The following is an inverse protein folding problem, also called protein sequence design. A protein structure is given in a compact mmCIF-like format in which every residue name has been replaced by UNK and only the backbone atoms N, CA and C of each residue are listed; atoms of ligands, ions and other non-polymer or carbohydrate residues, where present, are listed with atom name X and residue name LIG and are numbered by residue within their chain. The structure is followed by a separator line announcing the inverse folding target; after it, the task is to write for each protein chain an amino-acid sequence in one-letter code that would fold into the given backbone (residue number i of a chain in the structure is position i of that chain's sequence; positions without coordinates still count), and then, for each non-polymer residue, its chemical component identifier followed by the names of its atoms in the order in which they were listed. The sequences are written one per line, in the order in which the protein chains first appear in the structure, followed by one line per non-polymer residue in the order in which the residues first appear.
data_IF_090699473544
#
_entry.id   IF_090699473544
#
_cell.length_a   1.000
_cell.length_b   1.000
_cell.length_c   1.000
_cell.angle_alpha   90.00
_cell.angle_beta   90.00
_cell.angle_gamma   90.00
#
_symmetry.space_group_name_H-M   'P 1'
#
loop_
_entity.id
_entity.type
_entity.pdbx_description
1 polymer ?
#
# COMPACT_ATOMS: atom_id res chain seq x y z
N UNK A 1 -6.66 26.96 2.29
CA UNK A 1 -6.72 26.97 2.08
C UNK A 1 -6.55 26.13 2.18
N UNK A 2 -6.66 25.36 2.60
CA UNK A 2 -6.15 24.90 2.29
C UNK A 2 -6.77 23.74 2.11
N UNK A 3 -6.95 23.78 1.88
CA UNK A 3 -6.74 22.41 1.55
C UNK A 3 -6.89 21.71 1.51
N UNK A 4 -7.78 22.06 1.17
CA UNK A 4 -8.56 21.01 0.59
C UNK A 4 -8.11 19.82 0.67
N UNK A 5 -8.18 19.37 1.18
CA UNK A 5 -7.53 18.18 0.63
C UNK A 5 -8.68 17.29 0.60
N UNK A 6 -8.77 16.35 -0.72
CA UNK A 6 -9.67 15.26 -0.52
C UNK A 6 -10.02 14.47 0.72
N UNK A 7 -10.87 14.31 0.92
CA UNK A 7 -11.16 13.16 2.24
C UNK A 7 -10.30 11.68 1.94
N UNK A 8 -9.42 11.48 2.52
CA UNK A 8 -8.59 10.30 2.40
C UNK A 8 -9.31 9.15 2.67
N UNK A 9 -8.88 8.16 1.65
CA UNK A 9 -9.83 6.57 2.46
C UNK A 9 -8.78 6.25 3.43
N UNK A 10 -9.34 5.65 5.04
CA UNK A 10 -8.44 5.67 5.39
C UNK A 10 -9.20 3.82 6.48
N UNK A 11 -8.51 3.05 6.53
CA UNK A 11 -9.33 2.24 7.15
C UNK A 11 -8.42 1.24 8.34
N UNK A 12 -8.77 1.15 9.38
CA UNK A 12 -7.57 0.42 10.19
C UNK A 12 -7.45 -0.77 10.28
N UNK A 13 -6.17 -1.62 10.70
CA UNK A 13 -6.08 -3.03 9.94
C UNK A 13 -5.67 -3.72 11.96
N UNK A 14 -6.41 -4.59 11.98
CA UNK A 14 -6.11 -5.10 13.41
C UNK A 14 -5.77 -6.55 13.11
N UNK A 15 -6.69 -7.10 12.56
CA UNK A 15 -7.00 -8.33 12.07
C UNK A 15 -6.62 -9.03 10.72
N UNK A 16 -6.41 -10.00 10.71
CA UNK A 16 -5.72 -10.64 8.99
C UNK A 16 -6.95 -10.50 8.30
N UNK A 17 -8.41 -10.77 9.00
CA UNK A 17 -9.28 -10.57 8.17
C UNK A 17 -9.93 -9.00 7.47
N UNK A 18 -9.27 -8.44 8.37
CA UNK A 18 -9.11 -6.60 7.82
C UNK A 18 -8.32 -6.39 6.56
N UNK A 19 -7.60 -7.48 5.98
CA UNK A 19 -6.90 -7.21 4.79
C UNK A 19 -7.71 -7.11 3.75
N UNK A 20 -8.13 -8.61 4.04
CA UNK A 20 -9.39 -8.97 2.60
C UNK A 20 -10.33 -7.65 2.77
N UNK A 21 -11.25 -7.07 3.91
CA UNK A 21 -11.94 -5.91 4.01
C UNK A 21 -11.16 -4.55 2.78
N UNK A 22 -9.94 -4.71 3.59
CA UNK A 22 -9.17 -3.28 3.26
C UNK A 22 -8.80 -3.14 1.50
N UNK A 23 -8.79 -4.53 1.23
CA UNK A 23 -8.55 -4.76 -0.58
C UNK A 23 -9.80 -4.31 -0.63
N UNK A 24 -11.06 -4.92 -0.83
CA UNK A 24 -12.06 -4.87 -1.53
C UNK A 24 -12.55 -3.18 -1.64
N UNK A 25 -12.14 -2.67 -0.56
CA UNK A 25 -12.48 -1.27 -0.44
C UNK A 25 -11.34 -0.33 -1.23
N UNK A 26 -10.16 -0.62 -0.89
CA UNK A 26 -9.19 0.06 -2.23
C UNK A 26 -9.57 -0.42 -3.39
N UNK A 27 -10.36 -1.60 -3.77
CA UNK A 27 -10.50 -1.49 -5.23
C UNK A 27 -11.65 -0.62 -5.36
N UNK A 28 -12.48 -0.22 -4.88
CA UNK A 28 -13.73 0.03 -4.98
C UNK A 28 -13.31 1.47 -4.70
N UNK A 29 -12.57 2.17 -3.90
CA UNK A 29 -11.83 3.42 -3.62
C UNK A 29 -11.62 3.92 -5.52
N UNK A 30 -10.53 2.82 -5.68
CA UNK A 30 -9.80 3.21 -7.05
C UNK A 30 -11.14 3.26 -8.23
N UNK A 31 -11.86 2.52 -8.46
CA UNK A 31 -12.56 2.45 -9.39
C UNK A 31 -13.26 3.65 -9.38
N UNK A 32 -13.74 4.11 -8.30
CA UNK A 32 -14.56 5.38 -8.08
C UNK A 32 -13.89 6.49 -8.33
N UNK A 33 -12.22 6.32 -8.21
CA UNK A 33 -11.50 7.31 -8.85
C UNK A 33 -11.11 7.84 -9.85
N UNK A 34 -11.68 6.84 -10.88
CA UNK A 34 -11.23 6.86 -12.40
C UNK A 34 -10.28 5.66 -12.82
N UNK A 35 -9.73 4.76 -12.17
CA UNK A 35 -8.83 4.14 -12.51
C UNK A 35 -9.55 2.71 -12.90
N UNK A 36 -8.57 2.07 -14.02
CA UNK A 36 -9.38 0.80 -14.21
C UNK A 36 -9.79 0.00 -13.97
N UNK A 37 -10.60 -0.90 -14.21
CA UNK A 37 -10.72 -2.40 -13.68
C UNK A 37 -9.33 -3.07 -13.21
N UNK A 38 -8.66 -3.40 -14.15
CA UNK A 38 -7.52 -4.01 -13.89
C UNK A 38 -6.29 -3.20 -13.00
N UNK A 39 -6.65 -1.54 -13.14
CA UNK A 39 -5.46 -0.88 -12.40
C UNK A 39 -5.94 -0.74 -10.94
N UNK A 40 -7.69 -1.42 -10.70
CA UNK A 40 -8.05 -1.36 -9.52
C UNK A 40 -8.00 -2.66 -8.90
N UNK A 41 -7.68 -3.52 -9.40
CA UNK A 41 -7.61 -5.25 -9.03
C UNK A 41 -5.69 -4.77 -8.62
N UNK A 42 -5.37 -4.28 -9.32
CA UNK A 42 -4.13 -4.07 -9.06
C UNK A 42 -4.18 -3.25 -7.31
N UNK A 43 -4.69 -2.40 -7.52
CA UNK A 43 -4.53 -2.00 -6.21
C UNK A 43 -5.01 -2.74 -4.79
N UNK A 44 -5.52 -3.24 -5.28
CA UNK A 44 -6.85 -4.51 -4.19
C UNK A 44 -5.17 -5.06 -3.37
N UNK A 45 -5.08 -5.52 -4.76
CA UNK A 45 -3.33 -6.61 -4.22
C UNK A 45 -2.26 -5.87 -3.26
N UNK A 46 -2.20 -4.50 -4.27
CA UNK A 46 -1.51 -3.96 -3.24
C UNK A 46 -1.74 -3.33 -1.73
N UNK A 47 -2.99 -3.21 -1.69
CA UNK A 47 -3.51 -3.08 -0.54
C UNK A 47 -3.62 -4.32 0.76
N UNK A 48 -3.72 -5.15 0.16
CA UNK A 48 -3.88 -6.60 0.73
C UNK A 48 -2.90 -6.98 1.36
N UNK A 49 -1.52 -6.45 0.05
CA UNK A 49 -0.35 -7.11 0.98
C UNK A 49 0.47 -6.03 2.22
N UNK A 50 -0.02 -4.77 2.00
CA UNK A 50 0.28 -3.45 2.99
C UNK A 50 -0.05 -3.88 4.34
N UNK A 51 -1.33 -4.15 4.26
CA UNK A 51 -2.23 -4.68 5.31
C UNK A 51 -1.87 -6.15 6.27
N UNK A 52 -1.79 -6.88 5.05
CA UNK A 52 -1.19 -8.24 5.93
C UNK A 52 0.19 -8.25 6.35
N UNK A 53 0.89 -7.18 6.19
CA UNK A 53 2.11 -6.83 6.28
C UNK A 53 2.00 -5.95 7.95
N UNK A 54 1.00 -5.26 7.83
CA UNK A 54 0.65 -4.83 9.32
C UNK A 54 0.10 -5.74 10.47
N UNK A 55 -0.80 -6.67 9.79
CA UNK A 55 -0.34 -7.50 10.85
C UNK A 55 0.64 -8.16 11.62
N UNK A 56 1.01 -8.28 10.54
CA UNK A 56 2.51 -9.53 10.34
C UNK A 56 3.41 -8.69 11.48
N UNK A 57 3.75 -7.59 10.95
CA UNK A 57 4.70 -6.52 11.98
C UNK A 57 4.80 -5.78 12.84
N UNK A 58 3.25 -5.17 12.85
CA UNK A 58 2.85 -3.83 13.96
C UNK A 58 1.93 -4.73 15.15
N UNK A 59 2.38 -5.74 15.40
CA UNK A 59 1.04 -6.00 16.09
C UNK A 59 -0.39 -6.50 15.75
N UNK A 60 -0.78 -6.03 14.45
CA UNK A 60 -2.11 -5.81 14.23
C UNK A 60 -2.69 -4.24 14.18
N UNK A 61 -2.10 -3.71 14.43
CA UNK A 61 -2.36 -2.06 14.55
C UNK A 61 -1.51 -1.07 13.41
N UNK A 62 -2.30 -1.10 13.00
CA UNK A 62 -2.36 0.21 11.70
C UNK A 62 -3.34 0.99 10.74
N UNK A 63 -2.86 1.28 9.94
CA UNK A 63 -4.00 1.88 8.92
C UNK A 63 -3.17 1.61 7.23
N UNK A 64 -4.48 1.96 6.60
CA UNK A 64 -3.89 1.67 5.18
C UNK A 64 -4.79 2.92 4.49
N UNK A 65 -4.46 3.35 4.14
CA UNK A 65 -4.67 5.25 3.59
C UNK A 65 -4.76 5.08 1.59
N UNK A 66 -5.52 5.68 1.35
CA UNK A 66 -5.84 5.86 -0.23
C UNK A 66 -6.07 7.51 -0.39
N UNK A 67 -5.08 7.99 -1.44
CA UNK A 67 -6.26 9.35 -1.72
C UNK A 67 -5.52 9.83 -2.92
N UNK A 68 -6.31 9.96 -4.34
CA UNK A 68 -6.22 10.48 -5.62
C UNK A 68 -5.30 11.98 -5.80
N UNK A 69 -4.74 11.96 -6.47
CA UNK A 69 -4.15 13.16 -6.97
C UNK A 69 -4.13 13.39 -8.60
N UNK A 70 -3.91 14.04 -9.47
CA UNK A 70 -4.29 13.95 -10.59
C UNK A 70 -3.66 12.77 -11.42
N UNK A 71 -2.24 12.80 -11.09
CA UNK A 71 -1.61 11.80 -12.15
C UNK A 71 -1.20 10.33 -11.09
N UNK A 72 -1.40 10.45 -9.86
CA UNK A 72 -1.32 9.60 -9.14
C UNK A 72 -1.88 9.21 -8.19
N UNK A 73 -2.33 7.89 -7.87
CA UNK A 73 -2.75 7.05 -6.34
C UNK A 73 -2.00 6.83 -5.76
N UNK A 74 -1.97 7.71 -4.41
CA UNK A 74 -1.16 6.99 -3.28
C UNK A 74 -2.21 5.87 -2.18
N UNK A 75 -1.02 4.79 -2.01
CA UNK A 75 -1.58 4.20 -1.26
C UNK A 75 -0.12 4.26 0.31
N UNK A 76 -0.79 4.81 1.14
CA UNK A 76 0.24 4.36 2.13
C UNK A 76 -0.26 3.48 3.33
N UNK A 77 0.92 2.75 4.12
CA UNK A 77 0.10 2.02 5.17
C UNK A 77 1.28 2.60 6.15
N UNK A 78 0.40 2.75 7.53
CA UNK A 78 1.89 3.27 8.59
C UNK A 78 0.83 2.52 9.91
N UNK A 79 1.47 2.77 11.01
CA UNK A 79 1.71 2.30 12.09
C UNK A 79 2.20 2.37 13.62
N UNK A 80 2.20 2.08 14.35
CA UNK A 80 2.95 2.55 15.73
C UNK A 80 3.46 1.30 16.33
N UNK A 81 4.39 0.38 15.41
CA UNK A 81 5.04 -0.58 16.29
C UNK A 81 6.60 -0.38 16.32
N UNK A 82 7.05 -1.35 16.20
CA UNK A 82 8.95 -0.99 16.34
C UNK A 82 9.21 -0.51 15.26
N UNK A 83 8.92 -0.35 13.98
CA UNK A 83 9.63 0.04 13.08
C UNK A 83 10.58 -1.38 12.52
N UNK A 84 11.60 -1.01 11.73
CA UNK A 84 13.02 -1.86 11.45
C UNK A 84 13.92 -1.05 11.26
N UNK A 85 15.04 -2.23 11.86
CA UNK A 85 16.01 -1.40 12.07
C UNK A 85 16.73 -0.77 10.28
N UNK A 86 16.13 -1.54 9.17
CA UNK A 86 16.52 -1.58 7.92
C UNK A 86 15.84 -1.22 7.21
N UNK A 87 14.64 0.00 7.03
CA UNK A 87 13.32 -0.24 6.40
C UNK A 87 13.03 -0.82 4.98
N UNK A 88 14.71 -0.15 4.39
CA UNK A 88 14.76 -0.54 2.91
C UNK A 88 14.75 -1.53 2.36
N UNK A 89 14.40 -3.09 3.67
CA UNK A 89 14.47 -4.27 3.49
C UNK A 89 13.53 -4.54 3.38
N UNK A 90 12.57 -4.17 3.71
CA UNK A 90 10.99 -4.18 4.02
C UNK A 90 10.48 -5.00 2.01
N UNK A 91 11.38 -4.91 1.23
CA UNK A 91 10.71 -4.72 0.01
C UNK A 91 11.66 -5.22 -0.85
N UNK A 92 12.94 -5.37 -0.30
CA UNK A 92 13.87 -5.69 -1.11
C UNK A 92 14.26 -7.66 -1.63
N UNK A 93 13.77 -8.25 -0.82
CA UNK A 93 13.53 -9.63 -1.00
C UNK A 93 14.41 -10.51 -1.88
N UNK A 94 14.23 -10.58 -2.92
CA UNK A 94 14.43 -11.40 -3.84
C UNK A 94 15.46 -11.18 -4.28
N UNK A 95 16.14 -10.37 -4.52
CA UNK A 95 16.80 -9.60 -5.88
C UNK A 95 18.26 -10.06 -5.28
N UNK A 96 18.34 -11.17 -5.17
CA UNK A 96 19.92 -12.13 -4.85
C UNK A 96 20.52 -11.73 -3.98
N UNK A 97 20.11 -12.59 -2.96
CA UNK A 97 20.34 -12.00 -1.25
C UNK A 97 18.81 -12.95 -1.04
N UNK A 98 19.53 -13.72 -0.41
CA UNK A 98 18.81 -14.32 0.89
C UNK A 98 17.55 -13.92 1.46
N UNK A 99 16.16 -14.03 1.12
CA UNK A 99 15.33 -13.65 1.65
C UNK A 99 15.11 -13.47 3.26
N UNK A 100 14.19 -13.24 3.80
CA UNK A 100 13.77 -13.01 5.01
C UNK A 100 13.85 -14.57 5.86
N UNK A 101 13.99 -14.47 6.48
CA UNK A 101 13.48 -15.63 7.31
C UNK A 101 12.13 -16.17 6.95
N UNK A 102 12.10 -17.48 6.82
CA UNK A 102 10.93 -17.98 6.97
C UNK A 102 10.27 -17.62 8.26
N UNK A 103 8.85 -17.00 7.46
CA UNK A 103 7.61 -17.20 8.24
C UNK A 103 7.62 -15.51 8.15
N UNK A 104 9.10 -14.65 7.43
CA UNK A 104 8.95 -13.28 7.17
C UNK A 104 8.52 -12.97 5.60
N UNK A 105 8.32 -13.68 5.16
CA UNK A 105 8.01 -13.84 3.79
C UNK A 105 7.46 -12.70 3.39
N UNK A 106 8.25 -11.64 3.09
CA UNK A 106 8.29 -10.47 2.30
C UNK A 106 8.14 -10.98 1.10
N UNK A 107 8.80 -11.75 0.59
CA UNK A 107 9.40 -11.79 -0.17
C UNK A 107 8.04 -11.76 -1.27
N UNK A 108 7.14 -12.58 -1.46
CA UNK A 108 6.53 -12.17 -2.56
C UNK A 108 5.81 -11.65 -2.21
N UNK A 109 5.18 -11.04 -0.83
CA UNK A 109 4.21 -9.98 -1.09
C UNK A 109 4.94 -8.48 -1.27
N UNK A 110 6.03 -8.03 -1.24
CA UNK A 110 6.96 -7.40 -1.20
C UNK A 110 7.09 -6.75 -2.36
N UNK A 111 7.17 -7.95 -3.48
CA UNK A 111 7.84 -8.30 -4.93
C UNK A 111 6.76 -7.89 -5.54
N UNK A 112 5.20 -8.25 -5.35
CA UNK A 112 4.01 -7.68 -6.21
C UNK A 112 3.82 -6.03 -5.83
N UNK A 113 4.03 -5.33 -4.41
CA UNK A 113 3.75 -4.13 -4.14
C UNK A 113 4.73 -3.28 -5.23
N UNK A 114 6.16 -4.01 -5.52
CA UNK A 114 7.28 -3.16 -6.27
C UNK A 114 6.70 -3.32 -7.54
N UNK A 115 6.33 -4.12 -8.17
CA UNK A 115 6.09 -4.72 -9.39
C UNK A 115 4.74 -3.48 -9.83
N UNK A 116 3.89 -3.68 -9.21
CA UNK A 116 2.29 -3.20 -9.47
C UNK A 116 2.43 -1.07 -8.95
N UNK A 117 3.38 -1.17 -8.44
CA UNK A 117 3.58 0.20 -8.33
C UNK A 117 4.57 1.00 -8.88
N UNK A 118 4.69 2.36 -9.27
CA UNK A 118 5.95 2.95 -9.77
C UNK A 118 6.78 3.12 -8.66
N UNK A 119 6.15 3.47 -7.73
CA UNK A 119 7.25 4.09 -6.90
C UNK A 119 6.98 3.43 -4.99
N UNK A 120 8.10 2.91 -4.70
CA UNK A 120 7.80 2.80 -3.08
C UNK A 120 8.40 3.54 -2.43
N UNK A 121 8.06 3.73 -0.89
CA UNK A 121 9.14 4.42 -0.30
C UNK A 121 8.85 3.59 1.08
N UNK A 122 9.94 3.49 2.19
CA UNK A 122 9.42 2.37 3.81
C UNK A 122 10.09 3.25 4.54
N UNK A 123 9.64 4.08 5.29
CA UNK A 123 10.68 4.93 6.14
C UNK A 123 10.33 3.99 7.67
N UNK A 124 10.91 4.70 8.84
CA UNK A 124 10.44 4.52 10.27
C UNK A 124 9.87 6.15 10.52
N UNK A 125 8.71 5.85 11.13
CA UNK A 125 8.08 7.33 11.38
C UNK A 125 9.11 7.58 12.80
N UNK A 126 8.55 9.18 12.58
CA UNK A 126 8.90 9.49 13.69
C UNK A 126 8.46 9.65 14.83
N UNK A 127 8.86 9.04 16.35
CA UNK A 127 7.82 9.10 17.09
C UNK A 127 7.56 7.45 17.37
N UNK A 128 7.87 6.51 16.26
CA UNK A 128 7.76 5.24 16.30
C UNK A 128 6.86 4.48 14.84
N UNK A 129 6.76 3.38 14.78
CA UNK A 129 6.86 2.99 13.81
C UNK A 129 6.72 2.53 12.47
N UNK A 130 6.31 2.41 11.61
CA UNK A 130 6.97 2.25 10.38
C UNK A 130 5.76 2.73 9.32
N UNK A 131 6.41 3.64 7.66
CA UNK A 131 5.56 3.82 7.00
C UNK A 131 5.58 3.36 5.38
N UNK A 132 4.98 2.93 4.80
CA UNK A 132 5.20 2.72 3.81
C UNK A 132 4.32 3.58 2.54
N UNK A 133 4.95 4.01 1.75
CA UNK A 133 3.98 4.90 0.80
C UNK A 133 4.34 4.75 -0.69
N UNK A 134 3.04 4.07 -1.29
CA UNK A 134 3.51 3.69 -2.64
C UNK A 134 2.54 4.77 -3.52
N UNK A 135 2.72 5.05 -4.43
CA UNK A 135 2.49 5.66 -5.22
C UNK A 135 2.30 4.69 -7.13
N UNK A 136 0.91 4.81 -7.49
CA UNK A 136 0.91 4.11 -8.89
C UNK A 136 0.15 5.26 -9.49
N UNK A 137 1.03 5.26 -11.21
CA UNK A 137 0.36 6.09 -12.19
C UNK A 137 -1.01 5.87 -12.55
N UNK A 138 -2.09 7.48 -12.05
CA UNK A 138 -3.24 6.57 -13.02
C UNK A 138 -3.21 7.41 -14.99
N UNK A 139 -3.31 6.01 -15.85
CA UNK A 139 -3.28 6.43 -16.99
C UNK A 139 -4.40 7.33 -17.62
N UNK A 140 -5.20 7.47 -17.63
CA UNK A 140 -6.07 8.58 -17.90
C UNK A 140 -6.23 7.98 -19.33
N UNK A 141 -7.13 7.69 -19.55
CA UNK A 141 -7.72 6.64 -21.38
C UNK A 141 -8.52 8.09 -21.88
N UNK A 142 -7.73 8.39 -22.49
CA UNK A 142 -8.70 9.40 -23.53
C UNK A 142 -9.16 9.18 -24.14
N UNK A 143 -10.64 9.34 -24.15
CA UNK A 143 -11.41 9.21 -24.39
C UNK A 143 -11.85 9.22 -25.78
N UNK A 144 -12.29 8.57 -26.92
CA UNK A 144 -11.84 8.31 -27.66
C UNK A 144 -13.31 9.11 -28.42
N UNK A 145 -13.98 10.11 -29.18
CA UNK A 145 -14.90 10.72 -28.74
C UNK A 145 -15.61 10.20 -30.22
N UNK A 146 -16.19 9.92 -30.55
CA UNK A 146 -16.36 8.95 -31.82
C UNK A 146 -16.66 9.84 -32.48
#
# INVERSE_FOLDING_TARGET
MLSEVEPMFSIEVRLRSDAAVAAALGRRYAREHGLSAQASAEVAVVVSELATNLVRHAGGRGWVELWREPEWLFIRSRDRGPGMADPSRLFAGREGRPGPLPGESLGEGGAAVRRLTDDVQVTNREGGGLEVLARKRVVQVKRRHG
#
